data_IF_734378884953
#
_entry.id   IF_734378884953
#
_cell.length_a   1.000
_cell.length_b   1.000
_cell.length_c   1.000
_cell.angle_alpha   90.00
_cell.angle_beta   90.00
_cell.angle_gamma   90.00
#
_symmetry.space_group_name_H-M   'P 1'
#
loop_
_entity.id
_entity.type
_entity.pdbx_description
1 polymer ?
#
# COMPACT_ATOMS: atom_id res chain seq x y z
N UNK A 1 -35.77 -18.17 -10.19
CA UNK A 1 -34.67 -18.01 -10.21
C UNK A 1 -34.23 -16.87 -11.34
N UNK A 2 -34.66 -15.46 -11.02
CA UNK A 2 -34.56 -14.14 -11.40
C UNK A 2 -34.08 -13.05 -9.80
N UNK A 3 -32.86 -13.56 -9.10
CA UNK A 3 -33.12 -12.41 -7.76
C UNK A 3 -31.30 -12.14 -8.22
N UNK A 4 -30.97 -13.44 -8.81
CA UNK A 4 -28.88 -12.40 -9.00
C UNK A 4 -28.42 -11.61 -10.24
N UNK A 5 -29.57 -11.71 -10.94
CA UNK A 5 -29.45 -10.47 -11.56
C UNK A 5 -29.34 -9.03 -11.64
N UNK A 6 -30.35 -8.88 -10.84
CA UNK A 6 -30.92 -7.92 -10.04
C UNK A 6 -30.63 -7.09 -9.37
N UNK A 7 -29.73 -7.63 -8.26
CA UNK A 7 -28.94 -7.83 -7.07
C UNK A 7 -27.17 -7.48 -7.59
N UNK A 8 -26.84 -8.06 -8.72
CA UNK A 8 -25.55 -7.45 -9.43
C UNK A 8 -25.92 -6.31 -10.06
N UNK A 9 -26.80 -6.16 -10.56
CA UNK A 9 -27.10 -5.40 -11.68
C UNK A 9 -27.36 -3.51 -10.52
N UNK A 10 -27.60 -4.13 -9.63
CA UNK A 10 -27.74 -3.06 -8.40
C UNK A 10 -26.34 -2.85 -7.26
N UNK A 11 -25.77 -3.57 -7.78
CA UNK A 11 -24.32 -3.26 -6.81
C UNK A 11 -23.58 -2.80 -7.63
N UNK A 12 -23.52 -3.16 -9.40
CA UNK A 12 -22.94 -2.43 -10.68
C UNK A 12 -23.29 -1.10 -10.46
N UNK A 13 -24.59 -0.65 -10.24
CA UNK A 13 -24.87 0.88 -10.39
C UNK A 13 -24.93 1.07 -9.50
N UNK A 14 -24.43 0.87 -7.91
CA UNK A 14 -24.16 1.55 -6.79
C UNK A 14 -22.87 1.99 -6.76
N UNK A 15 -21.59 0.88 -7.07
CA UNK A 15 -20.52 1.01 -7.46
C UNK A 15 -20.45 2.23 -8.59
N UNK A 16 -21.10 2.37 -9.76
CA UNK A 16 -20.80 3.20 -10.94
C UNK A 16 -21.67 4.38 -10.66
N UNK A 17 -22.48 4.47 -9.42
CA UNK A 17 -23.12 5.89 -8.82
C UNK A 17 -21.91 6.58 -8.00
N UNK A 18 -21.43 5.91 -7.36
CA UNK A 18 -20.60 6.36 -5.84
C UNK A 18 -19.26 7.66 -6.32
N UNK A 19 -18.94 7.45 -7.61
CA UNK A 19 -17.92 8.43 -8.54
C UNK A 19 -18.83 9.60 -8.83
N UNK A 20 -20.17 9.16 -8.71
CA UNK A 20 -20.94 10.89 -9.23
C UNK A 20 -21.38 11.83 -8.39
N UNK A 21 -20.99 11.00 -6.66
CA UNK A 21 -21.49 11.75 -5.42
C UNK A 21 -20.31 12.58 -4.91
N UNK A 22 -18.93 11.47 -5.19
CA UNK A 22 -17.72 12.36 -5.16
C UNK A 22 -17.74 13.24 -6.20
N UNK A 23 -17.09 14.26 -5.60
CA UNK A 23 -16.91 15.52 -6.64
C UNK A 23 -15.60 14.97 -7.37
N UNK A 24 -15.45 14.83 -8.92
CA UNK A 24 -14.41 14.73 -9.90
C UNK A 24 -13.16 15.76 -9.70
N UNK A 25 -13.16 15.68 -8.55
CA UNK A 25 -11.90 16.52 -8.33
C UNK A 25 -11.16 15.73 -7.39
N UNK A 26 -11.72 14.68 -6.76
CA UNK A 26 -11.33 13.88 -5.87
C UNK A 26 -10.07 12.58 -6.46
N UNK A 27 -9.01 12.72 -7.34
CA UNK A 27 -8.24 12.28 -8.28
C UNK A 27 -7.64 11.52 -6.51
N UNK A 28 -7.34 10.43 -6.23
CA UNK A 28 -6.89 10.31 -4.83
C UNK A 28 -5.02 9.92 -4.74
N UNK A 29 -4.93 10.34 -4.42
CA UNK A 29 -3.12 10.39 -4.24
C UNK A 29 -2.75 8.69 -3.56
N UNK A 30 -3.35 8.02 -3.20
CA UNK A 30 -3.44 6.79 -3.30
C UNK A 30 -3.33 6.15 -4.47
N UNK A 31 -4.89 6.67 -5.49
CA UNK A 31 -5.00 6.13 -6.86
C UNK A 31 -3.67 5.98 -7.68
N UNK A 32 -3.21 7.15 -7.82
CA UNK A 32 -1.99 7.54 -8.29
C UNK A 32 -0.87 6.36 -8.19
N UNK A 33 -0.55 6.49 -6.57
CA UNK A 33 0.17 5.21 -5.95
C UNK A 33 0.36 3.52 -6.46
N UNK A 34 -1.60 3.52 -6.97
CA UNK A 34 -1.87 1.88 -7.26
C UNK A 34 -0.94 1.65 -8.94
N UNK A 35 -1.14 2.53 -9.72
CA UNK A 35 -0.50 3.08 -11.26
C UNK A 35 1.07 2.35 -11.33
N UNK A 36 2.25 1.70 -10.55
CA UNK A 36 2.88 1.52 -10.58
C UNK A 36 3.80 0.77 -11.21
N UNK A 37 4.31 1.12 -12.23
CA UNK A 37 4.75 0.35 -13.23
C UNK A 37 6.30 -1.36 -13.00
N UNK A 38 5.87 -2.28 -13.76
CA UNK A 38 6.54 -3.26 -13.62
C UNK A 38 8.19 -2.99 -14.07
N UNK A 39 8.85 -2.05 -13.38
CA UNK A 39 10.49 -2.01 -13.69
C UNK A 39 10.88 -3.41 -12.78
N UNK A 40 11.46 -4.26 -13.71
CA UNK A 40 12.29 -5.71 -12.99
C UNK A 40 13.19 -5.35 -12.18
N UNK A 41 14.07 -4.22 -12.40
CA UNK A 41 15.02 -3.93 -11.62
C UNK A 41 14.60 -3.19 -10.34
N UNK A 42 13.69 -2.46 -10.54
CA UNK A 42 13.14 -1.37 -9.12
C UNK A 42 12.30 -2.64 -7.92
N UNK A 43 12.05 -3.55 -8.79
CA UNK A 43 11.32 -4.74 -7.87
C UNK A 43 12.21 -5.57 -7.34
N UNK A 44 13.49 -6.12 -8.25
CA UNK A 44 14.63 -6.70 -8.12
C UNK A 44 15.23 -6.19 -6.61
N UNK A 45 15.67 -4.50 -6.81
CA UNK A 45 15.81 -3.66 -5.37
C UNK A 45 15.48 -3.88 -4.48
N UNK A 46 13.85 -2.99 -4.45
CA UNK A 46 13.03 -3.44 -3.64
C UNK A 46 13.31 -4.60 -2.70
N UNK A 47 12.78 -5.99 -3.38
CA UNK A 47 12.88 -7.11 -2.82
C UNK A 47 14.25 -7.17 -2.07
N UNK A 48 15.35 -7.24 -2.92
CA UNK A 48 16.76 -7.21 -1.93
C UNK A 48 16.58 -6.44 -0.88
N UNK A 49 16.16 -5.29 -0.63
CA UNK A 49 16.41 -4.51 0.59
C UNK A 49 15.15 -5.02 1.80
N UNK A 50 14.29 -5.51 0.82
CA UNK A 50 13.62 -6.15 2.31
C UNK A 50 14.36 -7.32 2.54
N UNK A 51 14.75 -8.45 1.86
CA UNK A 51 15.52 -9.59 2.17
C UNK A 51 16.47 -9.01 3.42
N UNK A 52 17.43 -8.05 3.30
CA UNK A 52 18.26 -7.58 4.07
C UNK A 52 18.35 -7.45 5.17
N UNK A 53 16.63 -6.54 5.07
CA UNK A 53 15.93 -6.51 7.22
C UNK A 53 15.23 -7.99 7.48
N UNK A 54 14.85 -8.75 6.70
CA UNK A 54 14.30 -9.77 6.95
C UNK A 54 15.31 -10.42 7.72
N UNK A 55 16.69 -11.32 6.61
CA UNK A 55 17.76 -11.54 7.48
C UNK A 55 18.35 -11.08 8.40
N UNK A 56 18.59 -9.93 8.89
CA UNK A 56 19.40 -9.22 9.83
C UNK A 56 18.15 -8.73 11.31
N UNK A 57 16.60 -8.92 10.82
CA UNK A 57 16.15 -8.25 11.88
C UNK A 57 15.90 -9.32 12.30
N UNK A 58 15.29 -10.84 11.76
CA UNK A 58 14.79 -11.58 12.31
C UNK A 58 15.38 -12.70 12.37
N UNK A 59 16.69 -12.71 12.39
CA UNK A 59 17.76 -13.51 12.64
C UNK A 59 17.67 -15.11 11.36
N UNK A 60 17.10 -15.36 10.17
CA UNK A 60 16.55 -15.89 9.23
C UNK A 60 17.43 -16.16 8.58
N UNK A 61 17.66 -18.23 8.11
CA UNK A 61 18.73 -18.47 7.31
C UNK A 61 18.22 -17.63 5.83
N UNK A 62 19.64 -17.74 5.38
CA UNK A 62 19.26 -17.12 4.06
C UNK A 62 17.88 -17.71 2.80
N UNK A 63 17.78 -18.45 2.72
CA UNK A 63 16.97 -19.60 1.78
C UNK A 63 15.45 -19.16 2.67
N UNK A 64 15.21 -19.35 3.79
CA UNK A 64 13.81 -18.97 4.66
C UNK A 64 13.35 -17.39 4.36
N UNK A 65 14.71 -16.55 4.56
CA UNK A 65 14.71 -15.13 4.28
C UNK A 65 13.96 -14.65 3.01
N UNK A 66 14.25 -15.46 2.15
CA UNK A 66 14.04 -15.21 -0.10
C UNK A 66 12.74 -15.31 0.32
N UNK A 67 12.66 -16.55 0.50
CA UNK A 67 10.82 -17.41 0.58
C UNK A 67 10.31 -16.70 1.20
N UNK A 68 10.22 -16.11 2.61
CA UNK A 68 9.79 -15.16 3.48
C UNK A 68 10.04 -13.92 2.38
N UNK A 69 10.65 -13.23 2.26
CA UNK A 69 10.11 -12.04 1.27
C UNK A 69 9.49 -11.80 0.30
N UNK A 70 9.41 -12.64 -0.28
CA UNK A 70 9.23 -13.06 -1.77
C UNK A 70 7.36 -13.44 -1.49
N UNK A 71 7.32 -14.10 -0.52
CA UNK A 71 5.84 -14.18 0.13
C UNK A 71 4.84 -13.15 0.77
N UNK A 72 6.17 -12.69 1.32
CA UNK A 72 5.37 -11.19 1.98
C UNK A 72 4.63 -10.32 1.42
N UNK A 73 6.16 -9.87 -0.02
CA UNK A 73 5.87 -8.92 -1.04
C UNK A 73 4.66 -9.02 -1.81
N UNK A 74 4.30 -10.57 -2.21
CA UNK A 74 2.99 -10.98 -2.80
C UNK A 74 1.67 -10.90 -2.27
N UNK A 75 1.64 -11.34 -0.42
CA UNK A 75 0.92 -11.41 0.26
C UNK A 75 0.39 -9.30 0.04
N UNK A 76 1.61 -8.39 0.55
CA UNK A 76 1.27 -7.40 0.57
C UNK A 76 0.62 -6.74 -0.48
N UNK A 77 1.58 -7.08 -2.00
CA UNK A 77 1.07 -6.76 -3.35
C UNK A 77 -0.54 -7.06 -3.63
N UNK A 78 -1.04 -7.90 -3.36
CA UNK A 78 -2.34 -8.56 -3.87
C UNK A 78 -2.95 -7.83 -2.77
N UNK A 79 -3.29 -8.27 -1.59
CA UNK A 79 -4.07 -7.86 -0.21
C UNK A 79 -4.06 -5.63 -0.57
N UNK A 80 -2.81 -5.32 -0.63
CA UNK A 80 -2.63 -3.87 -1.12
C UNK A 80 -3.57 -3.18 -2.11
N UNK A 81 -3.86 -3.92 -3.68
CA UNK A 81 -4.70 -3.33 -4.25
C UNK A 81 -5.81 -3.12 -3.33
N UNK A 82 -6.79 -3.51 -2.78
CA UNK A 82 -7.90 -3.14 -2.04
C UNK A 82 -7.35 -2.47 -0.67
N UNK A 83 -6.68 -2.74 0.53
CA UNK A 83 -6.24 -1.95 1.37
C UNK A 83 -5.62 -0.43 1.63
N UNK A 84 -4.73 -0.47 0.33
CA UNK A 84 -4.08 0.70 0.28
C UNK A 84 -5.22 1.89 0.19
N UNK A 85 -5.72 1.62 -1.11
CA UNK A 85 -7.29 2.51 -1.93
C UNK A 85 -8.19 2.88 0.04
N UNK A 86 -8.54 2.08 0.29
CA UNK A 86 -9.19 1.84 1.62
C UNK A 86 -8.84 2.78 2.62
N UNK A 87 -7.63 2.57 2.52
CA UNK A 87 -6.56 3.38 3.69
C UNK A 87 -6.88 4.65 3.50
N UNK A 88 -6.74 5.48 2.03
CA UNK A 88 -6.75 6.36 1.63
C UNK A 88 -8.29 6.86 1.48
N UNK A 89 -9.30 6.02 1.53
CA UNK A 89 -10.55 7.13 1.43
C UNK A 89 -11.24 7.72 3.05
N UNK A 90 -10.56 6.36 3.76
CA UNK A 90 -10.62 6.27 5.55
C UNK A 90 -9.80 7.55 5.76
N UNK A 91 -8.56 7.87 4.92
CA UNK A 91 -7.92 9.55 5.49
C UNK A 91 -9.01 10.90 4.71
N UNK A 92 -9.59 10.15 4.05
CA UNK A 92 -9.95 11.30 3.36
C UNK A 92 -10.92 11.85 4.05
N UNK A 93 -12.33 10.93 4.47
CA UNK A 93 -13.47 10.83 4.37
C UNK A 93 -12.97 11.18 6.75
N UNK A 94 -12.17 11.25 7.67
CA UNK A 94 -12.05 11.48 8.38
C UNK A 94 -10.97 12.30 8.84
N UNK A 95 -9.34 12.72 8.53
CA UNK A 95 -8.41 13.44 8.52
C UNK A 95 -8.56 14.52 7.49
N UNK A 96 -8.81 13.86 6.65
CA UNK A 96 -8.97 15.11 5.61
C UNK A 96 -9.85 15.96 5.08
N UNK A 97 -11.44 15.63 6.15
CA UNK A 97 -12.39 16.78 6.01
C UNK A 97 -11.91 17.93 7.03
N UNK A 98 -11.12 17.39 8.25
CA UNK A 98 -10.45 18.45 9.32
C UNK A 98 -9.56 19.37 8.61
N UNK A 99 -8.76 19.01 7.63
CA UNK A 99 -7.80 19.79 7.13
C UNK A 99 -8.78 20.53 5.54
N UNK A 100 -9.35 19.92 5.44
CA UNK A 100 -10.48 20.91 4.55
C UNK A 100 -10.98 21.77 4.99
N UNK A 101 -11.75 21.57 6.10
CA UNK A 101 -12.76 22.43 7.05
C UNK A 101 -11.79 23.73 7.19
N UNK A 102 -10.75 23.36 8.25
CA UNK A 102 -10.18 23.96 9.18
C UNK A 102 -9.33 25.27 8.43
N UNK A 103 -8.47 24.37 7.39
CA UNK A 103 -6.81 24.88 6.89
C UNK A 103 -7.47 25.44 5.43
N UNK A 104 -8.83 25.03 4.84
CA UNK A 104 -9.16 25.25 3.50
C UNK A 104 -8.05 24.49 2.29
N UNK A 105 -7.71 23.31 2.66
CA UNK A 105 -6.67 22.54 2.55
C UNK A 105 -7.33 21.55 1.95
N UNK A 106 -7.28 21.83 0.22
CA UNK A 106 -8.12 20.59 -0.78
C UNK A 106 -7.08 18.81 -0.60
N UNK A 107 -7.74 17.82 -1.32
CA UNK A 107 -6.85 16.71 -1.15
C UNK A 107 -5.22 16.50 -1.64
N UNK A 108 -4.93 17.37 -2.38
CA UNK A 108 -3.84 17.12 -3.09
C UNK A 108 -2.82 18.35 -1.68
N UNK A 109 -2.52 18.20 -1.07
CA UNK A 109 -1.71 19.08 -0.14
C UNK A 109 -0.27 17.92 0.32
N UNK A 110 0.44 18.29 1.17
CA UNK A 110 1.86 17.60 1.48
C UNK A 110 1.78 16.76 2.67
N UNK A 111 0.35 17.14 3.61
CA UNK A 111 0.35 16.57 4.43
C UNK A 111 -0.71 15.06 4.08
N UNK A 112 -1.72 15.08 3.22
CA UNK A 112 -2.06 13.85 2.92
C UNK A 112 -1.22 12.93 2.11
N UNK A 113 -0.21 13.59 0.76
CA UNK A 113 0.68 12.80 0.44
C UNK A 113 1.26 12.01 1.49
N UNK A 114 2.32 12.95 2.45
CA UNK A 114 2.64 12.26 3.76
C UNK A 114 1.51 11.34 4.49
N UNK A 115 0.69 11.65 4.75
CA UNK A 115 -0.30 10.18 5.31
C UNK A 115 -0.46 9.25 4.62
N UNK A 116 -0.88 9.67 3.23
CA UNK A 116 -1.50 8.28 2.05
C UNK A 116 0.03 7.53 2.30
N UNK A 117 1.10 7.59 2.14
CA UNK A 117 2.37 6.90 2.15
C UNK A 117 2.52 5.91 3.65
N UNK A 118 2.38 7.16 4.19
CA UNK A 118 2.55 6.30 5.82
C UNK A 118 1.34 5.42 6.46
N UNK A 119 0.32 5.59 5.59
CA UNK A 119 -0.68 4.32 5.61
C UNK A 119 -0.43 3.51 4.57
N UNK A 120 0.01 3.43 3.33
CA UNK A 120 0.38 2.78 2.56
C UNK A 120 1.76 1.45 3.41
N UNK A 121 2.53 2.33 3.77
CA UNK A 121 3.63 1.69 4.15
C UNK A 121 3.46 0.37 5.60
N UNK A 122 2.12 0.92 6.10
CA UNK A 122 1.58 0.63 7.07
C UNK A 122 0.95 -0.29 7.30
N UNK A 123 0.05 -0.57 5.79
CA UNK A 123 -0.81 -1.62 5.40
C UNK A 123 0.25 -2.91 5.10
N UNK A 124 1.00 -2.52 4.24
CA UNK A 124 1.81 -3.20 3.83
C UNK A 124 2.72 -4.46 4.95
N UNK A 125 3.68 -3.16 6.06
CA UNK A 125 4.26 -3.85 7.00
C UNK A 125 2.89 -4.87 7.69
N UNK A 126 1.76 -4.51 8.18
CA UNK A 126 1.04 -5.05 8.24
C UNK A 126 0.73 -6.74 7.92
N UNK A 127 0.54 -6.35 6.42
CA UNK A 127 0.53 -7.91 5.61
C UNK A 127 1.98 -8.45 5.85
N UNK A 128 2.60 -8.56 5.66
CA UNK A 128 4.18 -8.87 5.77
C UNK A 128 4.39 -9.24 7.07
N UNK A 129 3.82 -8.35 8.14
CA UNK A 129 4.33 -8.92 9.70
C UNK A 129 3.05 -10.04 10.29
N UNK A 130 1.94 -10.61 9.24
CA UNK A 130 1.49 -11.47 9.78
C UNK A 130 1.80 -12.76 8.80
N UNK A 131 2.56 -12.10 7.66
CA UNK A 131 3.30 -13.89 7.10
C UNK A 131 4.36 -14.18 7.41
N UNK A 132 5.12 -13.08 7.51
CA UNK A 132 6.43 -13.24 8.87
C UNK A 132 5.85 -14.12 9.74
N UNK A 133 5.22 -13.45 10.73
CA UNK A 133 4.30 -14.24 12.14
C UNK A 133 4.09 -15.53 12.15
N UNK A 134 2.69 -15.58 10.68
CA UNK A 134 1.55 -16.49 10.58
C UNK A 134 1.98 -18.00 10.29
N UNK A 135 3.09 -17.78 8.93
CA UNK A 135 3.46 -18.31 7.77
C UNK A 135 4.63 -19.14 7.66
N UNK A 136 5.61 -18.48 8.63
CA UNK A 136 7.10 -18.30 8.28
C UNK A 136 7.57 -18.61 9.85
N UNK A 137 6.55 -18.36 10.99
CA UNK A 137 6.67 -18.70 12.61
C UNK A 137 7.86 -17.41 13.14
N UNK A 138 8.38 -16.55 12.28
CA UNK A 138 9.28 -15.80 12.33
C UNK A 138 9.10 -14.77 13.85
N UNK A 139 9.64 -14.28 14.44
CA UNK A 139 9.96 -13.44 15.73
C UNK A 139 9.19 -11.92 15.77
N UNK A 140 8.45 -11.82 14.62
CA UNK A 140 7.84 -10.81 14.17
C UNK A 140 6.91 -9.76 14.81
N UNK A 141 6.77 -8.69 15.77
CA UNK A 141 6.54 -7.99 16.48
C UNK A 141 5.73 -6.31 16.26
N UNK A 142 4.27 -6.55 16.16
CA UNK A 142 3.95 -5.33 15.56
C UNK A 142 4.17 -4.47 16.42
N UNK A 143 3.59 -4.33 17.90
CA UNK A 143 4.08 -3.18 18.75
C UNK A 143 5.40 -3.29 19.40
N UNK A 144 6.68 -2.98 17.95
CA UNK A 144 7.88 -3.05 18.26
C UNK A 144 8.22 -2.14 17.20
N UNK A 145 9.92 -1.86 17.72
CA UNK A 145 11.39 -1.25 17.03
C UNK A 145 10.79 -2.25 15.60
N UNK A 146 10.50 -3.35 15.75
CA UNK A 146 10.94 -3.68 14.55
C UNK A 146 9.66 -3.40 13.37
N UNK A 147 8.66 -2.97 13.78
CA UNK A 147 7.51 -2.86 13.13
C UNK A 147 7.75 -1.04 12.07
N UNK A 148 8.79 -0.07 12.86
CA UNK A 148 9.01 0.86 12.49
C UNK A 148 10.64 0.54 11.50
N UNK A 149 11.56 -0.83 11.40
CA UNK A 149 12.57 -0.75 10.95
C UNK A 149 11.55 -1.06 9.13
N UNK A 150 10.72 -2.44 9.67
CA UNK A 150 10.34 -2.98 8.33
C UNK A 150 9.41 -1.74 7.79
N UNK A 151 9.04 -0.67 8.32
CA UNK A 151 8.12 0.42 7.64
C UNK A 151 9.13 1.31 7.01
N UNK A 152 10.24 1.58 7.27
CA UNK A 152 11.53 2.07 6.72
C UNK A 152 11.90 1.16 5.56
N UNK A 153 12.10 0.06 5.39
CA UNK A 153 12.28 -0.82 4.56
C UNK A 153 11.26 -0.51 3.08
N UNK A 154 10.26 -0.75 3.18
CA UNK A 154 8.81 -0.25 2.46
C UNK A 154 8.87 0.76 1.88
N UNK A 155 8.88 1.87 3.12
CA UNK A 155 9.30 3.62 2.34
C UNK A 155 10.59 3.29 1.61
N UNK A 156 11.65 2.40 1.61
CA UNK A 156 12.65 2.54 0.45
C UNK A 156 12.55 1.90 -0.44
N UNK A 157 11.60 1.04 -0.61
CA UNK A 157 11.37 0.17 -1.60
C UNK A 157 10.77 1.02 -2.58
N UNK A 158 9.41 2.03 -2.04
CA UNK A 158 8.70 2.70 -2.93
C UNK A 158 9.54 4.11 -2.87
N UNK A 159 10.66 4.61 -2.26
CA UNK A 159 11.90 5.36 -2.79
C UNK A 159 12.41 4.89 -3.92
N UNK A 160 12.81 3.40 -4.30
CA UNK A 160 13.56 3.06 -5.22
C UNK A 160 12.46 2.75 -6.23
N UNK A 161 11.01 2.13 -6.23
CA UNK A 161 10.08 2.69 -7.64
C UNK A 161 9.60 3.83 -7.58
N UNK A 162 10.23 5.14 -6.71
CA UNK A 162 9.72 6.45 -7.33
C UNK A 162 11.18 7.00 -7.76
N UNK A 163 11.91 6.92 -7.82
CA UNK A 163 13.17 6.79 -8.85
C UNK A 163 13.29 6.04 -10.18
N UNK A 164 12.74 4.93 -9.98
CA UNK A 164 12.48 4.10 -11.79
C UNK A 164 11.72 5.24 -12.49
N UNK A 165 10.42 5.92 -11.91
CA UNK A 165 9.38 6.69 -12.80
C UNK A 165 10.28 8.03 -13.15
N UNK A 166 11.70 8.76 -12.82
CA UNK A 166 12.10 9.48 -13.28
C UNK A 166 13.20 9.35 -14.50
N UNK A 167 13.78 7.72 -14.49
CA UNK A 167 14.70 7.40 -15.37
C UNK A 167 13.67 6.29 -16.39
N UNK A 168 12.40 5.71 -16.14
CA UNK A 168 11.54 5.47 -17.17
C UNK A 168 10.17 6.30 -16.82
N UNK A 169 9.96 7.25 -17.30
CA UNK A 169 8.70 7.56 -17.38
C UNK A 169 7.04 7.34 -17.99
N UNK A 170 6.30 7.13 -16.75
CA UNK A 170 5.21 6.48 -17.90
C UNK A 170 4.45 7.01 -18.95
N UNK A 171 4.80 5.97 -19.97
CA UNK A 171 4.19 6.59 -21.61
C UNK A 171 2.67 6.83 -21.20
N UNK A 172 1.89 7.59 -21.47
CA UNK A 172 0.72 7.93 -21.92
C UNK A 172 0.03 6.66 -22.87
#
# INVERSE_FOLDING_TARGET
>A
MIQGGLVHKFYVALVAFLPVAAHANAVWPALYLETRLFSWWAISVGLLIEYLFVRKLLLTPPQKAAAATVTANIASAVLGVLLIPLAGIAWEVFPGLVFYHVFNMGTFNPITWCATFLLACTVNVAIEGLVYKKVFRLGFIFKSKLFLWFMLANAASVGVAMASLAMYPVQP
#
